data_IF_088880284334
#
_entry.id   IF_088880284334
#
_cell.length_a   1.000
_cell.length_b   1.000
_cell.length_c   1.000
_cell.angle_alpha   90.00
_cell.angle_beta   90.00
_cell.angle_gamma   90.00
#
_symmetry.space_group_name_H-M   'P 1'
#
loop_
_entity.id
_entity.type
_entity.pdbx_description
1 polymer ?
#
# COMPACT_ATOMS: atom_id res chain seq x y z
N UNK A 1 -32.92 41.78 -0.97
CA UNK A 1 -32.53 40.90 -1.67
C UNK A 1 -31.19 40.64 -0.83
N UNK A 2 -31.05 39.39 -0.55
CA UNK A 2 -29.73 39.15 -0.40
C UNK A 2 -28.35 38.65 -0.86
N UNK A 3 -27.26 39.17 -0.87
CA UNK A 3 -26.77 39.37 -1.54
C UNK A 3 -25.82 38.03 -1.18
N UNK A 4 -25.65 36.97 -2.56
CA UNK A 4 -25.28 35.59 -1.95
C UNK A 4 -23.54 35.84 -2.27
N UNK A 5 -22.65 35.42 -1.59
CA UNK A 5 -21.61 35.54 -1.64
C UNK A 5 -20.94 34.88 -3.20
N UNK A 6 -20.44 35.72 -3.95
CA UNK A 6 -19.69 34.68 -5.30
C UNK A 6 -18.80 33.97 -5.22
N UNK A 7 -18.75 32.76 -5.11
CA UNK A 7 -17.73 31.46 -4.86
C UNK A 7 -17.04 31.47 -6.30
N UNK A 8 -15.73 32.11 -5.77
CA UNK A 8 -14.91 32.65 -6.80
C UNK A 8 -13.97 31.70 -6.66
N UNK A 9 -13.33 30.57 -7.41
CA UNK A 9 -12.19 29.52 -7.20
C UNK A 9 -10.91 30.29 -7.60
N UNK A 10 -9.56 29.84 -6.65
CA UNK A 10 -8.17 30.28 -7.03
C UNK A 10 -8.29 30.39 -8.41
N UNK A 11 -7.50 31.61 -8.69
CA UNK A 11 -6.88 32.02 -10.17
C UNK A 11 -5.66 31.10 -10.54
N UNK A 12 -5.27 30.63 -11.63
CA UNK A 12 -4.52 30.10 -12.19
C UNK A 12 -2.77 30.21 -11.69
N UNK A 13 -2.70 31.53 -10.95
CA UNK A 13 -1.28 32.11 -10.70
C UNK A 13 -1.38 31.66 -9.19
N UNK A 14 -2.38 31.92 -8.45
CA UNK A 14 -2.26 31.84 -7.46
C UNK A 14 -2.30 30.63 -6.72
N UNK A 15 -2.78 29.59 -7.64
CA UNK A 15 -3.01 28.16 -7.52
C UNK A 15 -1.63 27.25 -7.59
N UNK A 16 -1.11 28.04 -8.60
CA UNK A 16 1.00 27.50 -8.75
C UNK A 16 1.59 28.41 -7.78
N UNK A 17 1.21 29.01 -7.71
CA UNK A 17 2.53 30.07 -6.32
C UNK A 17 2.54 29.21 -5.06
N UNK A 18 1.08 27.98 -4.82
CA UNK A 18 1.19 27.42 -3.76
C UNK A 18 2.10 25.94 -3.81
N UNK A 19 1.80 25.79 -4.93
CA UNK A 19 2.60 24.34 -5.20
C UNK A 19 4.16 24.46 -4.99
N UNK A 20 5.05 23.56 -4.24
CA UNK A 20 6.34 23.30 -4.22
C UNK A 20 7.51 22.15 -4.93
N UNK A 21 8.32 22.53 -5.50
CA UNK A 21 9.33 21.69 -6.14
C UNK A 21 9.31 20.67 -4.93
N UNK A 22 9.28 19.24 -6.04
CA UNK A 22 9.42 17.70 -5.36
C UNK A 22 11.00 17.63 -4.09
N UNK A 23 10.88 17.11 -3.10
CA UNK A 23 12.27 16.69 -2.43
C UNK A 23 13.00 15.93 -3.26
N UNK A 24 13.98 15.63 -3.56
CA UNK A 24 15.03 14.50 -4.02
C UNK A 24 14.49 13.37 -3.33
N UNK A 25 14.31 12.84 -2.03
CA UNK A 25 13.66 11.91 -1.24
C UNK A 25 12.39 11.38 -1.91
N UNK A 26 11.32 12.11 -2.12
CA UNK A 26 10.50 11.67 -2.65
C UNK A 26 10.36 11.16 -4.35
N UNK A 27 11.64 11.46 -4.77
CA UNK A 27 11.81 11.10 -6.54
C UNK A 27 10.77 9.48 -7.04
N UNK A 28 11.28 8.87 -6.46
CA UNK A 28 10.65 7.74 -6.16
C UNK A 28 9.25 7.16 -5.95
N UNK A 29 8.18 8.16 -5.25
CA UNK A 29 6.99 7.71 -4.74
C UNK A 29 6.25 7.62 -5.85
N UNK A 30 4.89 6.72 -5.62
CA UNK A 30 4.09 6.95 -6.99
C UNK A 30 2.81 6.64 -6.12
N UNK A 31 2.13 7.07 -6.69
CA UNK A 31 0.07 7.32 -6.19
C UNK A 31 -0.14 5.52 -6.66
N UNK A 32 0.06 4.47 -5.63
CA UNK A 32 -0.09 2.81 -6.17
C UNK A 32 -1.68 2.81 -5.93
N UNK A 33 -2.24 3.39 -5.10
CA UNK A 33 -3.56 2.54 -5.01
C UNK A 33 -4.58 3.99 -4.64
N UNK A 34 -5.78 3.63 -4.93
CA UNK A 34 -6.95 4.22 -4.60
C UNK A 34 -8.06 3.05 -3.77
N UNK A 35 -8.37 3.25 -2.41
CA UNK A 35 -9.37 1.84 -1.62
C UNK A 35 -10.78 2.62 -2.18
N UNK A 36 -11.46 1.69 -2.39
CA UNK A 36 -13.00 1.28 -2.12
C UNK A 36 -13.44 0.42 -1.19
N UNK A 37 -14.53 0.92 -0.56
CA UNK A 37 -15.29 0.01 0.32
C UNK A 37 -16.02 -0.95 -0.73
N UNK A 38 -16.54 -1.82 -0.59
CA UNK A 38 -17.44 -2.82 -1.55
C UNK A 38 -18.41 -3.93 -0.94
N UNK A 39 -20.04 -3.78 -1.09
CA UNK A 39 -20.90 -4.23 -0.67
C UNK A 39 -20.62 -6.05 -0.73
N UNK A 40 -20.61 -6.09 -2.53
CA UNK A 40 -20.84 -7.70 -3.06
C UNK A 40 -19.49 -8.09 -4.08
N UNK A 41 -18.98 -8.73 -3.75
CA UNK A 41 -17.61 -8.70 -4.48
C UNK A 41 -17.82 -9.36 -5.90
N UNK A 42 -18.64 -9.92 -6.27
CA UNK A 42 -18.93 -10.89 -7.25
C UNK A 42 -19.56 -9.86 -8.35
N UNK A 43 -20.34 -8.66 -7.91
CA UNK A 43 -21.26 -7.87 -8.58
C UNK A 43 -19.39 -6.79 -9.09
N UNK A 44 -19.15 -6.66 -8.11
CA UNK A 44 -17.74 -5.48 -8.29
C UNK A 44 -16.83 -5.85 -9.09
N UNK A 45 -16.14 -7.26 -8.70
CA UNK A 45 -14.89 -7.98 -10.05
C UNK A 45 -16.20 -8.26 -11.43
N UNK A 46 -16.91 -8.31 -11.47
CA UNK A 46 -17.56 -8.59 -12.33
C UNK A 46 -17.63 -7.16 -13.40
N UNK A 47 -18.00 -5.63 -12.51
CA UNK A 47 -18.19 -4.54 -13.33
C UNK A 47 -17.26 -3.73 -13.85
N UNK A 48 -15.73 -4.22 -12.65
CA UNK A 48 -14.30 -3.84 -12.96
C UNK A 48 -13.68 -4.51 -13.93
N UNK A 49 -14.23 -5.72 -14.29
CA UNK A 49 -13.15 -6.42 -15.13
C UNK A 49 -13.85 -6.60 -16.63
N UNK A 50 -15.22 -7.09 -16.62
CA UNK A 50 -16.15 -7.38 -17.88
C UNK A 50 -16.30 -5.77 -18.57
N UNK A 51 -17.08 -5.24 -17.93
CA UNK A 51 -17.56 -3.27 -18.34
C UNK A 51 -16.13 -2.29 -18.37
N UNK A 52 -15.13 -2.48 -17.44
CA UNK A 52 -14.13 -1.44 -17.78
C UNK A 52 -12.71 -1.97 -17.66
N UNK A 53 -12.58 -3.29 -18.14
CA UNK A 53 -11.79 -4.02 -18.91
C UNK A 53 -10.68 -4.00 -17.51
N UNK A 54 -10.68 -4.01 -16.54
CA UNK A 54 -9.51 -4.36 -15.73
C UNK A 54 -8.88 -5.81 -15.35
N UNK A 55 -8.10 -5.81 -14.68
CA UNK A 55 -7.61 -7.10 -14.11
C UNK A 55 -7.64 -7.09 -12.66
N UNK A 56 -7.81 -8.55 -12.58
CA UNK A 56 -7.54 -9.06 -10.68
C UNK A 56 -6.40 -9.39 -10.80
N UNK A 57 -5.40 -7.97 -10.28
CA UNK A 57 -4.23 -8.31 -10.04
C UNK A 57 -3.70 -9.92 -9.23
N UNK A 58 -4.46 -9.39 -7.23
CA UNK A 58 -3.58 -9.95 -5.94
C UNK A 58 -5.46 -9.99 -5.49
N UNK A 59 -5.79 -10.99 -4.53
CA UNK A 59 -6.39 -10.91 -3.98
C UNK A 59 -5.97 -11.20 -2.38
N UNK A 60 -6.28 -10.91 -1.56
CA UNK A 60 -5.33 -10.58 -0.20
C UNK A 60 -6.66 -11.06 0.94
N UNK A 61 -6.81 -12.32 1.25
CA UNK A 61 -7.61 -12.67 2.79
C UNK A 61 -7.31 -12.66 4.10
N UNK A 62 -7.85 -11.96 4.84
CA UNK A 62 -7.48 -11.32 6.26
C UNK A 62 -8.40 -12.71 7.23
N UNK A 63 -8.88 -13.85 7.64
CA UNK A 63 -10.22 -13.76 8.11
C UNK A 63 -9.96 -13.70 9.68
N UNK A 64 -9.24 -13.47 10.66
CA UNK A 64 -9.20 -12.65 11.32
C UNK A 64 -9.57 -11.66 11.42
N UNK A 65 -9.21 -10.82 11.05
CA UNK A 65 -9.81 -9.47 10.94
C UNK A 65 -11.33 -9.12 9.99
N UNK A 66 -11.56 -10.33 9.12
CA UNK A 66 -12.64 -10.18 8.55
C UNK A 66 -12.89 -9.55 7.35
N UNK A 67 -12.00 -9.06 6.90
CA UNK A 67 -12.14 -9.12 5.10
C UNK A 67 -11.25 -9.24 4.51
N UNK A 68 -11.99 -8.90 3.29
CA UNK A 68 -10.71 -9.48 1.58
C UNK A 68 -10.59 -8.32 1.07
N UNK A 69 -9.59 -8.22 0.26
CA UNK A 69 -8.33 -7.38 -0.37
C UNK A 69 -8.51 -7.71 -2.00
N UNK A 70 -8.97 -7.06 -2.78
CA UNK A 70 -9.01 -7.14 -4.36
C UNK A 70 -8.24 -5.95 -5.15
N UNK A 71 -7.72 -5.87 -5.42
CA UNK A 71 -6.63 -5.33 -6.27
C UNK A 71 -6.32 -5.56 -7.85
N UNK A 72 -6.86 -4.51 -8.60
CA UNK A 72 -7.39 -4.28 -10.41
C UNK A 72 -6.66 -3.42 -10.44
N UNK A 73 -6.26 -3.35 -11.91
CA UNK A 73 -5.59 -2.61 -12.77
C UNK A 73 -5.80 -2.40 -14.07
N UNK A 74 -5.07 -1.72 -14.69
CA UNK A 74 -5.17 -2.23 -16.53
C UNK A 74 -3.32 -2.71 -16.57
N UNK A 75 -3.11 -3.77 -16.11
CA UNK A 75 -2.04 -4.59 -16.59
C UNK A 75 -2.44 -5.74 -17.35
N UNK A 76 -1.69 -6.41 -18.36
CA UNK A 76 -1.67 -7.81 -19.30
C UNK A 76 -1.93 -9.22 -17.96
N UNK A 77 -2.58 -9.79 -18.37
CA UNK A 77 -2.59 -11.30 -17.24
C UNK A 77 -0.93 -11.78 -17.29
N UNK A 78 -0.61 -12.01 -18.23
CA UNK A 78 0.48 -12.73 -18.80
C UNK A 78 1.81 -11.54 -18.29
N UNK A 79 1.88 -10.74 -17.62
CA UNK A 79 2.98 -9.82 -16.92
C UNK A 79 2.98 -9.97 -15.41
N UNK A 80 1.56 -10.69 -14.71
CA UNK A 80 1.12 -11.52 -13.50
C UNK A 80 2.25 -12.33 -12.92
N UNK A 81 2.97 -12.16 -12.30
CA UNK A 81 3.80 -13.15 -11.13
C UNK A 81 3.09 -14.34 -11.04
N UNK A 82 3.57 -15.66 -11.21
CA UNK A 82 2.99 -17.07 -10.71
C UNK A 82 3.20 -17.04 -9.47
N UNK A 83 4.46 -16.72 -8.48
CA UNK A 83 5.11 -17.25 -7.32
C UNK A 83 4.05 -15.98 -6.30
N UNK A 84 3.57 -16.14 -5.64
CA UNK A 84 2.95 -15.93 -4.68
C UNK A 84 3.60 -14.18 -3.77
N UNK A 85 5.04 -14.42 -3.64
CA UNK A 85 5.75 -13.61 -2.81
C UNK A 85 5.94 -12.05 -3.90
N UNK A 86 6.41 -13.03 -5.02
CA UNK A 86 6.67 -11.91 -6.74
C UNK A 86 5.38 -11.53 -7.27
N UNK A 87 4.29 -12.06 -7.64
CA UNK A 87 3.26 -11.19 -7.62
C UNK A 87 2.51 -10.42 -6.01
N UNK A 88 2.98 -10.13 -5.28
CA UNK A 88 2.94 -9.62 -3.84
C UNK A 88 3.45 -8.56 -4.05
N UNK A 89 5.01 -8.04 -4.62
CA UNK A 89 5.81 -7.08 -4.42
C UNK A 89 5.73 -6.66 -5.85
N UNK A 90 5.58 -7.23 -7.22
CA UNK A 90 4.68 -6.51 -8.25
C UNK A 90 3.35 -5.94 -8.18
N UNK A 91 2.53 -6.58 -7.88
CA UNK A 91 0.97 -6.09 -7.58
C UNK A 91 1.58 -4.12 -6.58
N UNK A 92 1.84 -4.68 -5.73
CA UNK A 92 2.11 -3.44 -5.02
C UNK A 92 3.63 -2.27 -5.36
N UNK A 93 4.04 -2.87 -6.62
CA UNK A 93 4.67 -1.95 -7.16
C UNK A 93 4.00 -0.96 -8.51
N UNK A 94 2.79 -1.35 -9.27
CA UNK A 94 2.09 -1.09 -9.72
C UNK A 94 1.31 0.18 -9.62
N UNK A 95 1.34 1.04 -10.43
CA UNK A 95 0.77 2.16 -10.66
C UNK A 95 -1.06 2.12 -11.04
N UNK A 96 -1.37 3.51 -9.85
CA UNK A 96 -3.05 3.37 -10.17
C UNK A 96 -3.79 2.38 -10.02
N UNK A 97 -3.80 1.47 -9.10
CA UNK A 97 -4.44 0.21 -9.13
C UNK A 97 -5.31 0.49 -8.30
N UNK A 98 -6.57 -0.19 -7.90
CA UNK A 98 -8.05 -0.19 -7.37
C UNK A 98 -7.89 -1.50 -6.34
N UNK A 99 -7.93 -0.71 -5.41
CA UNK A 99 -7.90 -1.72 -4.17
C UNK A 99 -9.30 -2.39 -4.07
N UNK A 100 -10.15 -2.72 -3.24
CA UNK A 100 -11.24 -3.23 -3.31
C UNK A 100 -11.71 -4.04 -2.06
N UNK A 101 -12.23 -3.37 -0.90
CA UNK A 101 -12.09 -3.46 0.49
C UNK A 101 -13.68 -4.36 0.59
N UNK A 102 -13.56 -5.86 0.94
CA UNK A 102 -15.27 -6.04 0.98
C UNK A 102 -14.85 -6.79 2.55
N UNK A 103 -16.09 -6.07 3.63
CA UNK A 103 -16.44 -6.56 4.85
C UNK A 103 -16.87 -7.92 4.63
N UNK A 104 -16.37 -9.18 5.40
CA UNK A 104 -16.95 -10.28 5.78
C UNK A 104 -17.94 -10.54 6.42
N UNK A 105 -19.05 -10.51 6.01
CA UNK A 105 -20.41 -10.74 7.26
C UNK A 105 -20.07 -12.37 7.66
N UNK A 106 -19.84 -12.32 9.02
CA UNK A 106 -20.46 -14.17 9.77
C UNK A 106 -21.86 -13.87 9.66
N UNK A 107 -22.13 -14.71 9.17
CA UNK A 107 -23.89 -14.82 9.77
C UNK A 107 -23.22 -15.93 10.82
N UNK A 108 -24.36 -15.05 12.05
CA UNK A 108 -24.43 -14.97 13.28
C UNK A 108 -22.92 -14.45 13.80
N UNK A 109 -23.57 -12.96 14.17
CA UNK A 109 -22.66 -12.59 15.75
C UNK A 109 -23.10 -12.79 16.53
N UNK A 110 -22.46 -14.33 16.99
CA UNK A 110 -21.72 -15.03 18.30
C UNK A 110 -21.03 -13.92 18.42
N UNK A 111 -20.82 -13.31 19.72
CA UNK A 111 -19.63 -12.54 20.51
C UNK A 111 -18.15 -13.79 20.29
N UNK A 112 -17.16 -12.64 19.85
CA UNK A 112 -15.99 -13.19 19.60
C UNK A 112 -15.24 -14.09 20.83
N UNK A 113 -15.08 -15.26 20.82
CA UNK A 113 -14.16 -15.67 22.09
C UNK A 113 -13.37 -15.05 22.33
N UNK A 114 -13.10 -15.32 23.54
CA UNK A 114 -11.22 -14.60 24.45
C UNK A 114 -10.32 -14.39 23.56
N UNK A 115 -10.07 -15.93 22.79
CA UNK A 115 -9.09 -16.17 22.26
C UNK A 115 -8.79 -15.73 20.47
N UNK A 116 -10.23 -16.21 20.11
CA UNK A 116 -10.25 -14.99 18.31
C UNK A 116 -9.93 -13.58 18.82
N UNK A 117 -10.35 -13.26 20.23
CA UNK A 117 -9.98 -11.42 20.31
C UNK A 117 -8.67 -11.13 20.52
N UNK A 118 -8.07 -11.94 21.01
CA UNK A 118 -6.72 -12.39 21.22
C UNK A 118 -5.85 -12.56 20.32
N UNK A 119 -6.05 -13.36 19.03
CA UNK A 119 -5.56 -13.58 17.96
C UNK A 119 -6.04 -12.15 16.98
N UNK A 120 -7.26 -11.43 16.50
CA UNK A 120 -7.77 -10.68 16.32
C UNK A 120 -6.60 -9.33 16.57
N UNK A 121 -6.58 -9.17 18.24
CA UNK A 121 -5.63 -7.74 18.49
C UNK A 121 -3.65 -8.43 18.46
N UNK A 122 -3.39 -9.39 18.20
CA UNK A 122 -2.45 -9.82 17.78
C UNK A 122 -1.65 -9.65 16.01
N UNK A 123 -3.26 -10.13 15.50
CA UNK A 123 -3.13 -9.89 13.79
C UNK A 123 -2.92 -8.23 13.39
N UNK A 124 -4.03 -7.40 14.36
CA UNK A 124 -3.74 -6.24 14.17
C UNK A 124 -2.33 -5.52 14.62
N UNK A 125 -1.80 -6.02 15.62
CA UNK A 125 -0.52 -5.67 16.08
C UNK A 125 0.77 -5.77 14.82
N UNK A 126 0.34 -7.08 14.33
CA UNK A 126 1.51 -7.85 13.24
C UNK A 126 1.35 -6.45 11.76
N UNK A 127 0.05 -6.52 11.63
CA UNK A 127 -0.42 -5.94 10.20
C UNK A 127 0.20 -3.95 10.57
N UNK A 128 -0.27 -3.75 11.97
CA UNK A 128 0.08 -2.29 12.18
C UNK A 128 1.36 -2.33 12.25
N UNK A 129 2.12 -3.28 12.80
CA UNK A 129 3.71 -3.73 12.66
C UNK A 129 4.35 -3.82 11.28
N UNK A 130 3.57 -4.21 9.88
CA UNK A 130 4.04 -4.04 8.80
C UNK A 130 3.65 -3.05 8.09
N UNK A 131 2.48 -2.46 8.38
CA UNK A 131 2.45 -0.97 8.35
C UNK A 131 3.94 0.00 8.69
N UNK A 132 4.11 -0.51 9.87
CA UNK A 132 5.12 0.56 10.66
C UNK A 132 6.30 0.00 10.02
N UNK A 133 6.86 -0.98 9.68
CA UNK A 133 7.89 -1.69 9.41
C UNK A 133 8.23 -1.51 7.60
N UNK A 134 6.92 -1.13 7.46
CA UNK A 134 6.84 -0.68 5.88
C UNK A 134 7.08 0.96 6.06
N UNK A 135 6.94 1.71 6.65
CA UNK A 135 6.87 3.07 7.40
C UNK A 135 8.59 3.66 8.02
N UNK A 136 8.60 2.14 8.51
CA UNK A 136 10.45 2.20 9.29
C UNK A 136 11.04 1.97 8.26
N UNK A 137 11.02 1.23 7.33
CA UNK A 137 11.82 0.52 6.08
C UNK A 137 11.91 1.94 5.59
N UNK A 138 10.82 2.68 5.01
CA UNK A 138 10.95 4.33 4.69
C UNK A 138 11.55 5.30 5.10
N UNK A 139 11.39 5.26 6.25
CA UNK A 139 12.37 5.74 7.40
C UNK A 139 13.45 5.55 7.65
N UNK A 140 13.96 4.32 7.69
CA UNK A 140 15.12 3.78 7.51
C UNK A 140 15.89 3.87 6.54
N UNK A 141 15.29 3.79 5.58
CA UNK A 141 15.66 4.43 3.77
C UNK A 141 16.14 6.17 4.31
N UNK A 142 15.35 6.97 4.50
CA UNK A 142 15.24 8.04 4.91
C UNK A 142 16.79 8.69 6.25
N UNK A 143 16.78 7.80 7.04
CA UNK A 143 17.72 7.97 7.84
C UNK A 143 19.19 7.56 7.65
N UNK A 144 19.28 6.12 6.73
CA UNK A 144 20.37 5.80 6.11
C UNK A 144 20.63 6.78 4.99
N UNK A 145 19.87 7.35 4.60
CA UNK A 145 20.53 8.54 3.44
C UNK A 145 21.08 10.21 4.32
N UNK A 146 20.20 10.38 5.27
CA UNK A 146 20.68 10.86 6.32
C UNK A 146 22.08 11.15 6.62
N UNK A 147 22.80 9.71 7.01
CA UNK A 147 23.91 9.25 7.81
C UNK A 147 25.19 9.07 6.79
N UNK A 148 24.36 8.72 5.76
CA UNK A 148 25.47 8.51 4.48
C UNK A 148 25.94 9.95 3.81
N UNK A 149 25.15 11.06 3.94
CA UNK A 149 24.78 12.39 2.97
C UNK A 149 26.22 13.29 4.28
N UNK A 150 25.76 12.65 5.42
CA UNK A 150 26.72 13.38 6.40
C UNK A 150 28.03 12.68 6.67
N UNK A 151 28.43 11.39 6.27
CA UNK A 151 29.58 10.51 5.83
C UNK A 151 30.61 11.10 4.75
N UNK A 152 29.87 11.61 3.57
CA UNK A 152 30.55 12.24 2.60
C UNK A 152 31.02 14.01 2.38
N UNK A 153 30.08 14.24 3.46
CA UNK A 153 30.83 15.43 3.98
C UNK A 153 32.09 16.04 4.95
N UNK A 154 32.22 14.65 5.40
CA UNK A 154 33.25 13.93 6.86
C UNK A 154 34.45 13.13 6.15
N UNK A 155 34.60 12.83 5.07
CA UNK A 155 36.08 12.31 4.39
C UNK A 155 36.37 10.87 4.79
N UNK A 156 35.07 10.33 5.61
CA UNK A 156 35.83 8.86 6.18
C UNK A 156 35.93 7.91 5.24
N UNK A 157 36.99 6.65 4.93
CA UNK A 157 36.92 5.86 3.87
C UNK A 157 36.47 5.02 4.43
N UNK A 158 35.82 4.01 3.63
CA UNK A 158 34.85 2.75 3.56
C UNK A 158 35.90 2.33 3.69
N UNK A 159 35.53 0.98 4.87
CA UNK A 159 35.53 -0.53 4.84
C UNK A 159 34.37 -1.56 5.90
N UNK A 160 33.59 -2.07 4.91
CA UNK A 160 32.96 -3.19 5.33
C UNK A 160 32.03 -2.65 4.62
N UNK A 161 32.12 -3.95 3.47
CA UNK A 161 30.51 -5.15 3.29
C UNK A 161 31.44 -6.19 2.72
N UNK A 162 30.52 -7.61 2.50
CA UNK A 162 28.99 -7.69 2.99
C UNK A 162 28.51 -8.82 3.96
N UNK A 163 27.84 -9.10 4.65
CA UNK A 163 27.19 -10.18 5.44
C UNK A 163 25.78 -9.78 6.22
N UNK A 164 24.41 -9.90 5.12
CA UNK A 164 22.87 -10.15 5.17
C UNK A 164 22.36 -10.86 4.46
N UNK A 165 22.68 -11.19 3.16
CA UNK A 165 21.83 -11.49 2.20
C UNK A 165 22.70 -13.27 2.33
N UNK A 166 22.47 -14.30 3.10
CA UNK A 166 22.28 -15.59 3.28
C UNK A 166 22.04 -16.56 4.30
N UNK A 167 20.55 -16.13 4.58
CA UNK A 167 20.18 -17.67 5.43
C UNK A 167 19.02 -17.13 5.82
N UNK A 168 17.95 -17.88 5.01
CA UNK A 168 16.82 -18.63 5.01
C UNK A 168 16.83 -19.67 4.63
N UNK A 169 17.30 -20.79 5.44
CA UNK A 169 17.78 -22.01 6.00
C UNK A 169 15.68 -22.48 5.51
N UNK A 170 15.83 -23.32 4.34
CA UNK A 170 14.63 -24.23 4.19
C UNK A 170 15.24 -25.63 4.22
N UNK A 171 14.58 -25.79 5.64
CA UNK A 171 14.42 -27.18 5.75
C UNK A 171 12.98 -27.75 6.15
N UNK A 172 12.62 -29.29 5.57
CA UNK A 172 11.33 -29.14 5.57
C UNK A 172 10.16 -29.32 6.82
#
# INVERSE_FOLDING_TARGET
MSEQPELSGLSDEAAFNICSSPDPKTKDFLLQQTMLRIKDPKKSLDFYTRILGMTLLQKCDFPTMKFSLYFLAYEDKNDIPQDTKERTAWTFSRKATLELTHPIQHKGAGTLLPKEKADLRRAMKRMMKWSALWEESQRIAVKWLLCTGLRTKLGVRSGFYPQCCHQINVQP
#
